data_IF_570764855215
#
_entry.id   IF_570764855215
#
_cell.length_a   1.000
_cell.length_b   1.000
_cell.length_c   1.000
_cell.angle_alpha   90.00
_cell.angle_beta   90.00
_cell.angle_gamma   90.00
#
_symmetry.space_group_name_H-M   'P 1'
#
loop_
_entity.id
_entity.type
_entity.pdbx_description
1 polymer ?
#
# COMPACT_ATOMS: atom_id res chain seq x y z
N UNK A 1 0.08 -14.69 17.85
CA UNK A 1 -0.44 -13.60 17.35
C UNK A 1 0.14 -13.29 16.03
N UNK A 2 -0.95 -13.12 15.30
CA UNK A 2 -0.73 -13.43 13.73
C UNK A 2 0.51 -11.79 13.53
N UNK A 3 1.62 -12.44 12.76
CA UNK A 3 2.80 -11.44 12.90
C UNK A 3 1.66 -10.77 11.35
N UNK A 4 1.94 -9.36 12.15
CA UNK A 4 1.67 -8.61 10.75
C UNK A 4 2.68 -8.68 9.67
N UNK A 5 2.11 -8.95 8.12
CA UNK A 5 2.89 -8.82 7.44
C UNK A 5 3.47 -7.90 6.64
N UNK A 6 3.61 -6.54 7.58
CA UNK A 6 3.84 -5.56 6.85
C UNK A 6 5.46 -5.21 6.60
N UNK A 7 6.26 -6.33 7.05
CA UNK A 7 7.50 -6.75 6.93
C UNK A 7 7.89 -6.85 5.26
N UNK A 8 7.12 -8.06 5.12
CA UNK A 8 6.89 -8.59 3.37
C UNK A 8 6.07 -7.14 2.50
N UNK A 9 5.05 -6.76 2.84
CA UNK A 9 3.93 -4.97 2.48
C UNK A 9 5.14 -4.70 1.73
N UNK A 10 6.41 -4.28 2.86
CA UNK A 10 7.49 -3.05 2.85
C UNK A 10 8.83 -3.22 1.85
N UNK A 11 8.62 -4.24 2.06
CA UNK A 11 9.85 -5.01 0.92
C UNK A 11 9.26 -5.07 -0.62
N UNK A 12 8.08 -5.36 -0.87
CA UNK A 12 7.53 -4.97 -2.04
C UNK A 12 7.29 -3.84 -2.80
N UNK A 13 6.71 -3.35 -1.58
CA UNK A 13 6.46 -1.56 -1.77
C UNK A 13 8.06 -0.48 -2.37
N UNK A 14 9.16 -1.03 -1.38
CA UNK A 14 10.43 -0.33 -1.92
C UNK A 14 10.95 -0.80 -3.21
N UNK A 15 10.55 -2.13 -4.01
CA UNK A 15 10.56 -2.25 -5.34
C UNK A 15 9.99 -1.72 -6.54
N UNK A 16 8.51 -1.32 -6.07
CA UNK A 16 7.68 -0.72 -7.07
C UNK A 16 8.00 1.12 -6.80
N UNK A 17 8.32 1.62 -5.57
CA UNK A 17 9.12 2.94 -5.59
C UNK A 17 9.97 2.99 -6.09
N UNK A 18 11.06 2.63 -6.21
CA UNK A 18 12.58 2.45 -6.72
C UNK A 18 12.17 2.50 -8.38
N UNK A 19 11.27 2.18 -8.86
CA UNK A 19 10.88 2.18 -10.28
C UNK A 19 9.64 3.24 -10.68
N UNK A 20 9.30 4.17 -9.55
CA UNK A 20 8.49 5.05 -9.62
C UNK A 20 7.11 4.41 -10.69
N UNK A 21 6.63 2.94 -10.10
CA UNK A 21 5.84 2.35 -10.83
C UNK A 21 4.25 2.82 -10.43
N UNK A 22 4.16 2.87 -9.31
CA UNK A 22 2.91 3.17 -8.90
C UNK A 22 2.21 4.70 -8.93
N UNK A 23 0.99 4.70 -9.75
CA UNK A 23 0.23 5.65 -10.42
C UNK A 23 -0.97 6.34 -8.87
N UNK A 24 -1.12 5.08 -8.54
CA UNK A 24 -1.94 5.56 -7.09
C UNK A 24 -2.01 4.52 -5.92
N UNK A 25 -2.46 4.55 -4.98
CA UNK A 25 -3.07 3.65 -3.61
C UNK A 25 -4.57 3.71 -3.37
N UNK A 26 -5.46 2.39 -3.10
CA UNK A 26 -6.32 3.27 -2.28
C UNK A 26 -6.86 1.74 -1.22
N UNK A 27 -7.18 2.09 -0.41
CA UNK A 27 -6.84 1.49 0.88
C UNK A 27 -9.19 1.35 1.21
N UNK A 28 -9.52 0.36 1.32
CA UNK A 28 -10.02 0.44 1.50
C UNK A 28 -11.14 0.22 2.99
N UNK A 29 -12.09 -0.05 3.58
CA UNK A 29 -12.96 -0.01 4.76
C UNK A 29 -12.50 -1.18 5.69
N UNK A 30 -11.79 -2.55 4.40
CA UNK A 30 -11.14 -3.85 5.40
C UNK A 30 -10.17 -3.69 5.58
N UNK A 31 -9.11 -2.63 5.67
CA UNK A 31 -8.18 -2.51 5.39
C UNK A 31 -7.17 -2.86 4.27
N UNK A 32 -7.74 -3.47 3.17
CA UNK A 32 -6.92 -3.84 1.95
C UNK A 32 -7.00 -2.65 1.34
N UNK A 33 -5.11 -2.70 0.82
CA UNK A 33 -4.82 -1.82 -0.31
C UNK A 33 -4.37 -2.46 -1.60
N UNK A 34 -5.03 -1.05 -2.37
CA UNK A 34 -5.28 -1.44 -3.89
C UNK A 34 -4.35 -0.77 -4.24
N UNK A 35 -2.95 -1.34 -5.02
CA UNK A 35 -2.20 -0.91 -5.81
C UNK A 35 -2.85 -0.41 -7.20
N UNK A 36 -2.86 0.89 -8.11
CA UNK A 36 -2.73 1.03 -9.12
C UNK A 36 -1.29 1.48 -10.30
N UNK A 37 -1.38 0.87 -10.89
CA UNK A 37 0.22 0.81 -11.77
C UNK A 37 -0.12 2.14 -12.70
N UNK A 38 1.17 2.49 -13.42
CA UNK A 38 1.50 2.81 -14.59
C UNK A 38 0.72 2.67 -16.00
N UNK A 39 0.95 1.35 -15.98
CA UNK A 39 0.56 0.27 -17.00
C UNK A 39 -0.64 -0.06 -16.92
N UNK A 40 -1.84 0.43 -15.97
CA UNK A 40 -2.92 0.09 -15.44
C UNK A 40 -3.45 -1.35 -14.56
N UNK A 41 -2.21 -1.76 -14.42
CA UNK A 41 -2.43 -2.96 -14.02
C UNK A 41 -2.98 -2.88 -12.38
N UNK A 42 -3.56 -3.60 -11.79
CA UNK A 42 -3.89 -3.31 -10.29
C UNK A 42 -3.48 -4.48 -9.55
N UNK A 43 -2.78 -4.68 -8.43
CA UNK A 43 -2.78 -5.48 -7.03
C UNK A 43 -3.56 -4.99 -6.81
N UNK A 44 -3.89 -6.33 -5.68
CA UNK A 44 -4.94 -5.97 -4.17
C UNK A 44 -4.44 -6.43 -3.11
N UNK A 45 -3.45 -5.98 -2.05
CA UNK A 45 -2.96 -6.67 -0.89
C UNK A 45 -3.65 -6.72 0.35
N UNK A 46 -4.15 -8.12 0.80
CA UNK A 46 -4.90 -7.89 2.38
C UNK A 46 -3.52 -7.73 3.26
N UNK A 47 -3.42 -6.74 3.71
CA UNK A 47 -2.49 -6.70 4.85
C UNK A 47 -3.11 -7.40 6.33
N UNK A 48 -2.62 -8.54 6.75
CA UNK A 48 -3.32 -9.06 7.61
C UNK A 48 -2.50 -9.46 8.80
N UNK A 49 -3.20 -8.96 10.45
CA UNK A 49 -2.56 -9.02 11.38
C UNK A 49 -2.25 -7.60 11.81
N UNK A 50 -2.67 -6.98 11.26
CA UNK A 50 -3.07 -5.48 11.55
C UNK A 50 -3.86 -4.46 11.09
N UNK A 51 -3.88 -3.03 11.92
CA UNK A 51 -5.25 -2.46 11.96
C UNK A 51 -5.03 -1.59 11.30
N UNK A 52 -6.02 -1.04 10.52
CA UNK A 52 -6.08 0.20 9.14
C UNK A 52 -5.56 1.33 9.50
N UNK A 53 -5.16 1.96 10.49
CA UNK A 53 -4.30 2.94 10.99
C UNK A 53 -2.77 2.58 10.39
N UNK A 54 -2.45 1.49 10.80
CA UNK A 54 -1.11 1.07 10.86
C UNK A 54 -0.76 0.95 9.08
N UNK A 55 -1.99 0.45 8.59
CA UNK A 55 -1.69 0.53 7.09
C UNK A 55 -1.88 1.64 6.23
N UNK A 56 -2.35 2.58 7.15
CA UNK A 56 -2.68 4.28 6.25
C UNK A 56 -1.11 4.97 6.51
N UNK A 57 -1.04 4.54 8.07
CA UNK A 57 0.78 5.26 8.36
C UNK A 57 1.75 4.93 7.23
N UNK A 58 1.79 2.77 7.03
CA UNK A 58 2.82 2.56 5.96
C UNK A 58 2.38 3.25 4.79
N UNK A 59 1.20 3.87 4.56
CA UNK A 59 1.04 4.25 3.02
C UNK A 59 1.31 5.64 3.06
N UNK A 60 1.25 6.18 4.20
CA UNK A 60 1.65 7.91 3.97
C UNK A 60 2.88 7.81 3.46
N UNK A 61 3.89 7.34 3.20
CA UNK A 61 5.23 8.07 2.90
C UNK A 61 4.88 7.66 1.53
N UNK A 62 4.09 6.90 0.46
CA UNK A 62 3.98 7.15 -0.40
C UNK A 62 3.61 8.67 -0.73
N UNK A 63 2.54 9.12 -0.29
CA UNK A 63 1.69 10.54 -0.10
C UNK A 63 3.17 11.45 0.06
N UNK A 64 3.87 11.15 0.66
CA UNK A 64 5.40 12.47 0.85
C UNK A 64 6.09 12.23 -0.53
N UNK A 65 6.31 11.10 -1.31
CA UNK A 65 6.48 10.60 -2.19
C UNK A 65 6.37 11.59 -3.42
N UNK A 66 4.42 11.82 -3.40
CA UNK A 66 3.72 12.46 -4.45
C UNK A 66 3.31 11.25 -5.14
N UNK A 67 2.61 10.20 -4.55
CA UNK A 67 1.73 9.10 -4.78
C UNK A 67 0.40 9.22 -4.12
N UNK A 68 -0.67 9.43 -4.73
CA UNK A 68 -2.21 9.72 -3.95
C UNK A 68 -2.41 8.80 -3.60
N UNK A 69 -2.48 8.89 -2.01
CA UNK A 69 -3.33 7.70 -1.16
C UNK A 69 -4.87 8.09 -1.10
N UNK A 70 -5.94 7.17 -1.36
CA UNK A 70 -7.16 7.44 -1.34
C UNK A 70 -7.82 6.33 -0.25
N UNK A 71 -8.50 6.63 0.80
CA UNK A 71 -9.24 5.82 1.38
C UNK A 71 -10.62 5.91 0.70
N UNK A 72 -11.31 4.76 0.96
CA UNK A 72 -12.46 4.45 0.20
C UNK A 72 -13.06 3.81 1.76
#
# INVERSE_FOLDING_TARGET
MKQCTLDHFSETLEMWLMQNYIRSVTIDAKGRVTFTFMDGVKDTLQVTGCDRSQVIRACRQLSEQGIPVRER
#
